data_IF_403703066225
#
_entry.id   IF_403703066225
#
_cell.length_a   1.000
_cell.length_b   1.000
_cell.length_c   1.000
_cell.angle_alpha   90.00
_cell.angle_beta   90.00
_cell.angle_gamma   90.00
#
_symmetry.space_group_name_H-M   'P 1'
#
loop_
_entity.id
_entity.type
_entity.pdbx_description
1 polymer ?
#
# COMPACT_ATOMS: atom_id res chain seq x y z
N UNK A 1 -11.90 -2.63 -2.73
CA UNK A 1 -10.48 -3.00 -1.35
C UNK A 1 -11.40 -2.41 -0.46
N UNK A 2 -12.05 -0.74 -0.48
CA UNK A 2 -12.78 -0.40 0.86
C UNK A 2 -14.51 -0.91 0.68
N UNK A 3 -14.84 -1.23 1.47
CA UNK A 3 -16.47 -1.67 1.25
C UNK A 3 -17.07 -0.07 1.79
N UNK A 4 -18.21 1.31 0.86
CA UNK A 4 -18.30 2.04 1.23
C UNK A 4 -19.58 2.07 2.24
N UNK A 5 -19.96 1.09 1.89
CA UNK A 5 -21.44 0.62 3.01
C UNK A 5 -21.28 0.25 4.58
N UNK A 6 -20.07 -0.38 4.77
CA UNK A 6 -19.66 -1.04 6.23
C UNK A 6 -18.48 -0.24 6.75
N UNK A 7 -17.68 0.65 5.75
CA UNK A 7 -16.42 0.93 6.46
C UNK A 7 -16.27 2.21 7.30
N UNK A 8 -15.39 1.78 8.52
CA UNK A 8 -15.73 3.60 9.21
C UNK A 8 -14.08 3.85 9.33
N UNK A 9 -13.72 4.07 7.92
CA UNK A 9 -12.37 4.70 8.27
C UNK A 9 -12.58 6.16 8.21
N UNK A 10 -11.78 7.13 8.68
CA UNK A 10 -11.67 8.24 9.07
C UNK A 10 -11.02 9.01 8.04
N UNK A 11 -11.88 10.10 7.22
CA UNK A 11 -11.70 10.83 5.96
C UNK A 11 -10.20 11.82 6.52
N UNK A 12 -9.22 11.93 6.24
CA UNK A 12 -8.18 12.89 6.53
C UNK A 12 -7.41 13.55 5.28
N UNK A 13 -7.40 15.09 5.06
CA UNK A 13 -6.91 15.03 3.90
C UNK A 13 -7.16 14.14 2.67
N UNK A 14 -6.09 13.65 1.74
CA UNK A 14 -6.21 13.00 0.52
C UNK A 14 -6.12 11.52 1.25
N UNK A 15 -6.20 11.22 2.49
CA UNK A 15 -5.92 9.71 3.34
C UNK A 15 -7.42 9.55 3.78
N UNK A 16 -7.14 7.86 3.63
CA UNK A 16 -8.01 7.11 5.00
C UNK A 16 -6.99 6.78 6.06
N UNK A 17 -7.96 7.11 7.01
CA UNK A 17 -7.19 6.13 8.16
C UNK A 17 -8.21 5.14 8.50
N UNK A 18 -7.39 3.73 8.32
CA UNK A 18 -8.30 2.49 8.68
C UNK A 18 -8.36 1.88 10.41
N UNK A 19 -9.62 2.49 10.48
CA UNK A 19 -10.11 1.73 11.90
C UNK A 19 -10.09 0.29 12.23
N UNK A 20 -9.57 -0.56 11.48
CA UNK A 20 -9.63 -2.09 11.84
C UNK A 20 -11.47 -2.61 11.59
N UNK A 21 -12.19 -1.83 10.92
CA UNK A 21 -13.66 -2.33 11.32
C UNK A 21 -14.06 -3.86 10.81
N UNK A 22 -12.98 -4.41 9.87
CA UNK A 22 -13.70 -5.85 9.80
C UNK A 22 -14.35 -5.54 8.63
N UNK A 23 -14.23 -4.68 7.78
CA UNK A 23 -15.71 -4.73 6.87
C UNK A 23 -14.93 -4.33 5.34
N UNK A 24 -14.18 -4.69 4.92
CA UNK A 24 -13.29 -4.78 3.89
C UNK A 24 -11.88 -5.36 3.98
N UNK A 25 -11.33 -5.96 2.57
CA UNK A 25 -9.98 -6.20 2.68
C UNK A 25 -8.80 -5.43 3.19
N UNK A 26 -9.08 -3.96 3.09
CA UNK A 26 -8.32 -2.97 3.67
C UNK A 26 -7.95 -3.15 5.45
N UNK A 27 -8.66 -3.71 5.89
CA UNK A 27 -8.74 -4.03 7.42
C UNK A 27 -8.10 -5.22 7.33
N UNK A 28 -7.42 -6.49 6.81
CA UNK A 28 -7.29 -6.96 6.95
C UNK A 28 -5.57 -6.84 6.51
N UNK A 29 -5.31 -6.29 5.56
CA UNK A 29 -4.15 -5.88 5.10
C UNK A 29 -3.68 -5.07 6.16
N UNK A 30 -4.04 -3.98 6.69
CA UNK A 30 -3.84 -3.29 7.54
C UNK A 30 -3.14 -3.88 9.29
N UNK A 31 -4.17 -4.94 9.49
CA UNK A 31 -3.75 -5.88 10.52
C UNK A 31 -2.47 -6.27 10.38
N UNK A 32 -2.69 -6.75 9.12
CA UNK A 32 -1.13 -8.31 8.50
C UNK A 32 0.04 -6.90 8.33
N UNK A 33 0.12 -5.38 7.62
CA UNK A 33 1.45 -4.48 8.09
C UNK A 33 1.75 -3.86 9.45
N UNK A 34 0.78 -4.27 10.48
CA UNK A 34 0.71 -3.79 11.90
C UNK A 34 1.85 -5.31 12.19
N UNK A 35 1.43 -5.90 12.14
CA UNK A 35 1.65 -7.70 12.43
C UNK A 35 3.43 -7.88 11.83
N UNK A 36 3.22 -7.29 10.61
CA UNK A 36 4.61 -7.43 10.02
C UNK A 36 5.74 -5.79 10.59
N UNK A 37 5.38 -5.60 10.99
CA UNK A 37 6.05 -4.23 11.90
C UNK A 37 6.72 -3.22 10.91
N UNK A 38 5.76 -2.78 9.33
CA UNK A 38 5.85 -1.80 8.68
C UNK A 38 5.67 -0.49 9.36
N UNK A 39 6.82 0.27 9.01
CA UNK A 39 6.92 1.70 9.89
C UNK A 39 5.60 2.01 9.70
N UNK A 40 5.33 2.79 8.37
CA UNK A 40 4.09 3.24 7.87
C UNK A 40 3.43 2.83 7.18
N UNK A 41 2.17 2.97 7.28
CA UNK A 41 0.53 2.87 6.42
C UNK A 41 0.09 4.27 5.85
N UNK A 42 -0.42 4.38 4.44
CA UNK A 42 -1.06 4.96 3.75
C UNK A 42 -1.85 4.54 3.02
N UNK A 43 -3.32 4.89 2.96
CA UNK A 43 -4.28 4.92 2.50
C UNK A 43 -5.09 6.27 1.68
N UNK A 44 -4.59 6.51 0.46
CA UNK A 44 -4.45 7.14 -0.35
C UNK A 44 -5.79 7.08 -1.74
N UNK A 45 -6.46 8.50 -1.62
CA UNK A 45 -7.76 8.36 -2.70
C UNK A 45 -6.57 8.35 -3.59
N UNK A 46 -5.95 8.53 -4.59
CA UNK A 46 -5.55 8.92 -5.63
C UNK A 46 -3.76 8.91 -5.61
N UNK A 47 -3.03 8.87 -7.01
CA UNK A 47 -1.83 8.77 -6.92
C UNK A 47 -1.31 10.68 -6.61
N UNK A 48 -1.61 11.35 -6.64
CA UNK A 48 -1.18 12.85 -6.25
C UNK A 48 -0.62 12.84 -5.05
N UNK A 49 -1.00 12.34 -4.21
CA UNK A 49 -0.16 11.81 -2.74
C UNK A 49 0.75 11.25 -2.58
N UNK A 50 1.20 10.60 -3.54
CA UNK A 50 2.30 9.74 -3.19
C UNK A 50 3.45 10.51 -2.94
N UNK A 51 3.68 11.19 -4.41
CA UNK A 51 4.76 12.62 -3.94
C UNK A 51 5.26 13.05 -2.71
N UNK A 52 4.61 13.70 -2.35
CA UNK A 52 4.37 13.99 -1.27
C UNK A 52 5.22 13.38 0.32
N UNK A 53 3.97 12.12 0.29
CA UNK A 53 4.65 11.17 1.11
C UNK A 53 5.65 10.98 1.49
N UNK A 54 6.98 10.45 -0.23
CA UNK A 54 7.84 9.86 -0.30
C UNK A 54 8.72 11.59 0.07
N UNK A 55 8.28 12.34 -0.12
CA UNK A 55 9.26 13.69 0.17
C UNK A 55 9.38 14.13 1.24
N UNK A 56 7.92 13.72 2.18
CA UNK A 56 8.19 13.68 3.50
C UNK A 56 9.15 12.97 4.55
N UNK A 57 8.72 11.28 3.88
CA UNK A 57 8.85 10.10 4.63
C UNK A 57 10.45 9.60 4.38
N UNK A 58 11.21 10.11 3.16
CA UNK A 58 11.87 9.49 2.69
C UNK A 58 12.41 7.91 2.79
N UNK A 59 11.79 6.91 2.78
CA UNK A 59 11.46 6.16 2.58
C UNK A 59 12.45 4.82 1.56
N UNK A 60 13.16 3.78 2.48
CA UNK A 60 14.33 3.42 1.63
C UNK A 60 13.61 2.14 0.55
N UNK A 61 12.40 1.31 1.08
CA UNK A 61 11.69 0.76 0.36
C UNK A 61 10.10 1.13 0.70
N UNK A 62 9.24 0.77 -0.53
CA UNK A 62 8.11 0.99 -1.16
C UNK A 62 7.20 -0.58 -1.31
N UNK A 63 6.03 -0.68 -0.72
CA UNK A 63 5.56 -1.57 -1.14
C UNK A 63 3.97 -1.20 -1.30
N UNK A 64 3.74 -0.81 -2.93
CA UNK A 64 2.24 -0.71 -3.28
C UNK A 64 0.92 -1.59 -4.15
N UNK A 65 0.20 -1.08 -3.18
CA UNK A 65 -1.48 -1.78 -3.93
C UNK A 65 -1.94 -1.00 -4.98
N UNK A 66 -2.00 -1.23 -6.13
CA UNK A 66 -3.16 0.09 -6.81
C UNK A 66 -3.62 -0.40 -8.35
N UNK A 67 -4.39 0.30 -9.02
CA UNK A 67 -3.80 -0.24 -10.64
C UNK A 67 -2.77 -0.51 -11.33
N UNK A 68 -2.55 -0.70 -12.61
CA UNK A 68 -1.24 -0.73 -13.38
C UNK A 68 -0.85 0.69 -13.53
N UNK A 69 -1.92 1.87 -13.96
CA UNK A 69 -2.01 3.23 -14.47
C UNK A 69 -1.43 3.66 -13.12
N UNK A 70 -1.61 3.40 -11.87
CA UNK A 70 -0.81 4.33 -10.40
C UNK A 70 0.34 3.57 -10.30
N UNK A 71 0.49 2.34 -10.60
CA UNK A 71 1.83 2.14 -10.30
C UNK A 71 2.83 1.98 -11.14
N UNK A 72 2.57 2.38 -12.22
CA UNK A 72 3.44 2.63 -13.58
C UNK A 72 4.09 4.32 -13.03
N UNK A 73 3.15 5.16 -12.48
CA UNK A 73 3.25 6.83 -12.66
C UNK A 73 4.35 6.37 -10.89
N UNK A 74 3.94 5.39 -9.93
CA UNK A 74 4.92 5.63 -8.92
C UNK A 74 6.30 5.44 -9.23
N UNK A 75 6.45 4.12 -10.04
CA UNK A 75 7.51 3.46 -10.69
C UNK A 75 8.10 5.19 -11.54
N UNK A 76 7.85 5.94 -12.19
CA UNK A 76 8.61 6.75 -13.22
C UNK A 76 8.81 8.12 -12.53
N UNK A 77 8.16 8.40 -10.85
CA UNK A 77 8.75 9.13 -10.10
C UNK A 77 9.86 8.75 -9.16
N UNK A 78 9.68 7.68 -8.95
CA UNK A 78 10.78 6.87 -7.53
C UNK A 78 12.01 6.61 -9.04
N UNK A 79 12.49 6.90 -10.24
CA UNK A 79 13.39 6.32 -11.08
C UNK A 79 14.68 6.55 -10.79
N UNK A 80 14.73 7.93 -9.84
CA UNK A 80 16.08 8.86 -9.95
C UNK A 80 16.00 8.83 -8.23
N UNK A 81 15.07 7.66 -7.59
CA UNK A 81 15.22 7.99 -5.98
C UNK A 81 16.05 6.43 -5.52
N UNK A 82 17.27 7.08 -4.50
CA UNK A 82 17.52 5.61 -3.91
C UNK A 82 16.47 4.81 -3.54
N UNK A 83 15.28 4.79 -4.06
CA UNK A 83 14.13 3.96 -2.87
C UNK A 83 13.51 2.21 -3.82
N UNK A 84 13.57 1.41 -2.77
CA UNK A 84 13.09 -0.14 -3.35
C UNK A 84 11.64 0.14 -3.90
N UNK A 85 11.54 -0.51 -4.99
CA UNK A 85 9.85 -0.70 -5.31
C UNK A 85 9.34 -2.22 -5.83
N UNK A 86 8.10 -2.13 -4.78
CA UNK A 86 7.07 -3.23 -5.48
C UNK A 86 6.18 -3.10 -5.02
N UNK A 87 5.36 -3.87 -6.15
CA UNK A 87 3.98 -3.56 -6.44
C UNK A 87 2.88 -4.45 -6.35
N UNK A 88 1.55 -4.48 -5.91
CA UNK A 88 0.24 -5.58 -6.08
C UNK A 88 -0.48 -5.01 -6.53
N UNK A 89 -1.04 -5.53 -8.11
CA UNK A 89 -1.97 -4.99 -8.97
C UNK A 89 -2.57 -5.62 -8.50
N UNK A 90 -4.26 -4.11 -8.55
CA UNK A 90 -5.53 -4.59 -8.35
C UNK A 90 -6.12 -5.76 -9.31
N UNK A 91 -6.78 -6.85 -9.15
CA UNK A 91 -7.63 -7.69 -9.63
C UNK A 91 -8.53 -7.00 -10.13
N UNK A 92 -9.24 -6.33 -9.53
CA UNK A 92 -10.72 -5.21 -10.17
C UNK A 92 -10.18 -3.67 -9.93
N UNK A 93 -10.16 -3.35 -11.47
CA UNK A 93 -9.80 -1.48 -11.17
C UNK A 93 -11.33 -0.84 -11.35
N UNK A 94 -10.97 0.70 -10.64
CA UNK A 94 -11.96 1.46 -10.99
C UNK A 94 -11.62 2.56 -10.07
N UNK A 95 -12.52 3.78 -10.15
CA UNK A 95 -12.45 4.13 -9.04
C UNK A 95 -13.57 4.19 -7.60
N UNK A 96 -14.33 3.47 -7.79
CA UNK A 96 -14.69 1.89 -6.39
C UNK A 96 -14.87 0.46 -6.68
N UNK A 97 -15.28 0.00 -5.86
CA UNK A 97 -15.16 -1.07 -6.14
C UNK A 97 -14.53 -2.40 -6.65
N UNK A 98 -13.16 -1.28 -5.95
CA UNK A 98 -12.05 -2.42 -6.93
C UNK A 98 -11.94 -3.79 -5.99
N UNK A 99 -10.64 -4.18 -6.55
CA UNK A 99 -10.77 -5.60 -5.27
C UNK A 99 -9.11 -6.24 -5.78
N UNK A 100 -8.30 -7.01 -5.07
CA UNK A 100 -6.70 -7.47 -4.66
C UNK A 100 -7.16 -8.97 -4.23
N UNK A 101 -6.34 -9.81 -4.35
CA UNK A 101 -6.12 -11.05 -4.02
C UNK A 101 -5.00 -11.07 -2.73
N UNK A 102 -5.70 -11.02 -1.50
CA UNK A 102 -5.39 -10.83 -0.37
C UNK A 102 -3.78 -11.91 -0.19
N UNK A 103 -3.60 -13.08 -1.05
CA UNK A 103 -2.41 -14.17 -0.76
C UNK A 103 -1.52 -13.43 -1.29
N UNK A 104 -2.06 -12.72 -2.83
CA UNK A 104 -0.40 -12.19 -3.10
C UNK A 104 -0.14 -11.04 -2.48
N UNK A 105 -1.18 -10.44 -2.14
CA UNK A 105 -0.46 -8.97 -1.00
C UNK A 105 0.37 -9.66 0.19
N UNK A 106 -0.27 -11.01 0.69
CA UNK A 106 0.84 -11.40 1.71
C UNK A 106 1.69 -11.39 1.90
N UNK A 107 1.82 -12.39 1.08
CA UNK A 107 2.99 -12.88 -0.21
C UNK A 107 4.32 -12.04 -0.38
N UNK A 108 3.59 -11.01 -1.13
CA UNK A 108 4.76 -9.38 -1.43
C UNK A 108 5.27 -8.90 -0.18
N UNK A 109 3.76 -8.62 0.89
CA UNK A 109 4.55 -8.11 2.04
C UNK A 109 5.64 -8.94 2.97
N UNK A 110 5.51 -10.21 3.26
CA UNK A 110 6.33 -10.57 3.78
C UNK A 110 8.00 -11.24 3.10
N UNK A 111 8.09 -11.36 1.82
CA UNK A 111 9.04 -11.11 0.81
C UNK A 111 9.87 -9.84 1.39
N UNK A 112 9.15 -8.13 1.09
CA UNK A 112 9.62 -6.97 1.62
C UNK A 112 10.47 -7.31 2.70
N UNK A 113 10.06 -7.91 3.97
CA UNK A 113 10.80 -7.35 5.47
C UNK A 113 11.56 -8.55 5.70
N UNK A 114 11.64 -9.32 4.32
CA UNK A 114 12.62 -10.71 4.83
C UNK A 114 14.26 -10.29 4.32
N UNK A 115 14.46 -9.09 4.34
CA UNK A 115 15.67 -8.44 3.34
C UNK A 115 17.11 -8.40 4.35
N UNK A 116 16.87 -8.08 5.50
CA UNK A 116 17.57 -8.29 6.29
C UNK A 116 18.12 -9.57 6.96
N UNK A 117 18.07 -10.71 6.99
CA UNK A 117 18.35 -11.74 7.48
C UNK A 117 18.90 -12.93 6.53
N UNK A 118 19.00 -12.31 5.11
CA UNK A 118 20.10 -13.31 3.95
C UNK A 118 20.30 -12.61 2.85
N UNK A 119 20.80 -11.72 3.14
CA UNK A 119 21.59 -10.88 2.52
C UNK A 119 23.49 -10.91 3.14
N UNK A 120 23.59 -12.17 3.94
CA UNK A 120 25.28 -12.75 3.92
C UNK A 120 25.02 -14.07 2.78
N UNK A 121 25.64 -13.71 2.06
CA UNK A 121 26.21 -14.68 0.80
C UNK A 121 27.23 -13.97 0.33
#
# INVERSE_FOLDING_TARGET
MRNTVVCAAIEKDRCYICTECGGCKISDITKLIRKLNYRDLYIVKGGRAIEKIIREQKPEAIVGIACFFEGNQAFKMLKDENVAVQFVPLTKDGCATTDTDLTEVEKVLKYAVCSESNLKR
#
